data_IF_584025203268
#
_entry.id   IF_584025203268
#
_cell.length_a   1.000
_cell.length_b   1.000
_cell.length_c   1.000
_cell.angle_alpha   90.00
_cell.angle_beta   90.00
_cell.angle_gamma   90.00
#
_symmetry.space_group_name_H-M   'P 1'
#
loop_
_entity.id
_entity.type
_entity.pdbx_description
1 polymer ?
#
# COMPACT_ATOMS: atom_id res chain seq x y z
N UNK A 1 -9.32 31.26 -13.74
CA UNK A 1 -7.73 30.85 -13.99
C UNK A 1 -7.79 29.61 -14.86
N UNK A 2 -9.18 29.06 -14.93
CA UNK A 2 -9.44 27.12 -15.52
C UNK A 2 -8.91 27.23 -16.88
N UNK A 3 -9.17 28.13 -17.61
CA UNK A 3 -9.33 28.44 -19.08
C UNK A 3 -8.36 27.87 -19.96
N UNK A 4 -7.08 27.64 -19.32
CA UNK A 4 -5.47 27.27 -20.57
C UNK A 4 -5.40 25.66 -20.50
N UNK A 5 -5.75 25.53 -18.99
CA UNK A 5 -5.56 23.66 -18.73
C UNK A 5 -6.55 22.90 -19.48
N UNK A 6 -7.66 23.56 -19.32
CA UNK A 6 -9.02 22.88 -19.96
C UNK A 6 -9.01 23.04 -21.53
N UNK A 7 -8.44 23.91 -22.21
CA UNK A 7 -8.27 23.97 -23.38
C UNK A 7 -7.20 23.19 -24.30
N UNK A 8 -6.39 23.19 -23.42
CA UNK A 8 -5.05 21.83 -23.88
C UNK A 8 -5.63 20.47 -23.74
N UNK A 9 -6.37 20.23 -22.79
CA UNK A 9 -6.62 18.70 -23.13
C UNK A 9 -8.05 18.56 -23.98
N UNK A 10 -8.47 19.50 -24.49
CA UNK A 10 -10.03 19.61 -25.17
C UNK A 10 -8.93 19.65 -26.51
N UNK A 11 -7.78 20.09 -26.83
CA UNK A 11 -7.00 19.86 -28.02
C UNK A 11 -6.62 18.64 -28.49
N UNK A 12 -6.02 17.96 -26.84
CA UNK A 12 -5.23 16.65 -27.30
C UNK A 12 -6.31 15.83 -27.46
N UNK A 13 -7.64 15.72 -26.86
CA UNK A 13 -8.87 14.99 -27.32
C UNK A 13 -9.60 15.20 -28.53
N UNK A 14 -9.19 16.37 -29.40
CA UNK A 14 -10.14 16.95 -30.57
C UNK A 14 -9.91 15.70 -31.35
N UNK A 15 -11.24 15.35 -32.40
CA UNK A 15 -11.49 14.11 -33.22
C UNK A 15 -11.31 14.23 -34.51
N UNK A 16 -10.55 15.51 -34.55
CA UNK A 16 -9.21 15.67 -35.74
C UNK A 16 -8.26 15.22 -35.43
N UNK A 17 -7.28 15.15 -34.12
CA UNK A 17 -6.19 14.24 -33.67
C UNK A 17 -6.45 12.65 -33.56
N UNK A 18 -7.46 12.30 -33.20
CA UNK A 18 -7.92 11.03 -33.44
C UNK A 18 -8.07 10.33 -34.61
N UNK A 19 -8.88 11.12 -36.10
CA UNK A 19 -8.35 10.76 -36.89
C UNK A 19 -7.24 10.72 -38.08
N UNK A 20 -6.35 11.50 -37.39
CA UNK A 20 -5.05 11.84 -38.05
C UNK A 20 -4.31 10.35 -37.49
N UNK A 21 -4.61 10.39 -36.19
CA UNK A 21 -3.29 8.46 -35.33
C UNK A 21 -4.46 7.73 -36.13
N UNK A 22 -5.65 7.69 -36.38
CA UNK A 22 -6.31 6.26 -37.33
C UNK A 22 -6.03 6.46 -38.60
N UNK A 23 -5.92 7.70 -39.40
CA UNK A 23 -5.27 7.65 -40.84
C UNK A 23 -3.94 6.99 -40.89
N UNK A 24 -2.97 7.58 -39.86
CA UNK A 24 -1.36 6.89 -40.03
C UNK A 24 -1.50 5.84 -39.48
N UNK A 25 -2.64 4.94 -38.74
CA UNK A 25 -2.72 3.57 -38.44
C UNK A 25 -3.17 2.51 -39.56
N UNK A 26 -4.02 3.18 -40.75
CA UNK A 26 -4.71 2.59 -41.80
C UNK A 26 -3.98 2.88 -42.61
N UNK A 27 -2.50 3.22 -43.13
CA UNK A 27 -2.05 3.85 -44.33
C UNK A 27 -0.44 3.03 -44.34
N UNK A 28 -0.23 2.05 -43.28
CA UNK A 28 0.68 1.57 -43.34
C UNK A 28 0.61 0.06 -43.01
N UNK A 29 0.33 -0.93 -43.47
CA UNK A 29 -0.18 -2.71 -43.78
C UNK A 29 1.51 -3.13 -43.47
N UNK A 30 2.03 -2.04 -43.13
CA UNK A 30 3.87 -2.62 -43.25
C UNK A 30 3.83 -3.22 -41.56
N UNK A 31 4.42 -3.53 -40.97
CA UNK A 31 4.91 -3.77 -39.65
C UNK A 31 6.19 -2.67 -39.20
N UNK A 32 5.64 -1.23 -39.21
CA UNK A 32 6.53 -0.26 -38.81
C UNK A 32 7.29 -0.67 -37.84
N UNK A 33 8.75 -1.57 -37.57
CA UNK A 33 9.12 -2.01 -36.25
C UNK A 33 8.97 -0.88 -35.70
N UNK A 34 8.42 -1.05 -34.29
CA UNK A 34 8.78 -0.02 -33.33
C UNK A 34 9.89 -0.48 -32.78
N UNK A 35 11.56 0.05 -33.05
CA UNK A 35 12.26 0.40 -32.75
C UNK A 35 12.06 1.31 -31.37
N UNK A 36 12.42 0.48 -29.97
CA UNK A 36 12.61 1.12 -28.54
C UNK A 36 13.57 2.59 -29.08
N UNK A 37 13.69 3.42 -28.83
CA UNK A 37 14.31 5.14 -28.81
C UNK A 37 15.60 4.45 -28.24
N UNK A 38 16.13 3.50 -27.46
CA UNK A 38 17.17 2.91 -26.91
C UNK A 38 17.74 1.74 -27.90
N UNK A 39 17.74 1.82 -29.21
CA UNK A 39 17.79 0.89 -30.23
C UNK A 39 17.41 -0.57 -29.72
N UNK A 40 16.63 -1.14 -28.57
CA UNK A 40 16.37 -2.19 -28.79
C UNK A 40 15.19 -2.74 -29.01
N UNK A 41 15.46 -4.11 -30.74
CA UNK A 41 14.38 -4.90 -31.00
C UNK A 41 13.37 -5.60 -29.93
N UNK A 42 12.50 -4.51 -29.06
CA UNK A 42 11.73 -5.52 -28.46
C UNK A 42 10.27 -6.30 -28.90
N UNK A 43 10.45 -6.82 -29.59
CA UNK A 43 9.25 -6.96 -30.74
C UNK A 43 9.28 -8.80 -30.79
N UNK A 44 10.83 -8.96 -31.09
CA UNK A 44 11.23 -9.96 -32.20
C UNK A 44 10.78 -11.27 -30.42
N UNK A 45 11.44 -10.74 -29.54
CA UNK A 45 11.63 -11.83 -28.56
C UNK A 45 10.30 -11.94 -27.75
N UNK A 46 9.55 -12.92 -27.65
CA UNK A 46 8.41 -13.41 -26.24
C UNK A 46 9.28 -13.05 -25.32
N UNK A 47 8.65 -12.65 -24.42
CA UNK A 47 9.52 -12.40 -22.95
C UNK A 47 8.83 -13.78 -22.52
N UNK A 48 10.06 -14.94 -22.22
CA UNK A 48 9.97 -16.13 -21.60
C UNK A 48 8.87 -15.57 -20.34
N UNK A 49 8.50 -16.24 -19.61
CA UNK A 49 7.80 -16.53 -18.88
C UNK A 49 8.91 -16.57 -17.49
N UNK A 50 8.87 -15.84 -16.21
CA UNK A 50 10.04 -16.23 -15.46
C UNK A 50 9.19 -16.96 -14.69
N UNK A 51 10.69 -18.33 -14.06
CA UNK A 51 10.45 -18.88 -13.34
C UNK A 51 10.08 -18.87 -12.32
N UNK A 52 9.12 -19.24 -11.76
CA UNK A 52 8.11 -18.86 -10.51
C UNK A 52 9.23 -19.11 -9.18
N UNK A 53 9.35 -18.44 -8.51
CA UNK A 53 10.56 -18.61 -7.10
C UNK A 53 9.55 -19.04 -6.12
N UNK A 54 8.44 -19.14 -6.27
CA UNK A 54 7.50 -19.23 -5.60
C UNK A 54 6.17 -19.83 -5.83
N UNK A 55 6.57 -21.29 -6.32
CA UNK A 55 5.27 -22.37 -7.04
C UNK A 55 3.90 -22.49 -5.96
N UNK A 56 3.75 -21.93 -4.78
CA UNK A 56 2.76 -22.67 -3.90
C UNK A 56 1.90 -20.85 -4.15
N UNK A 57 2.51 -19.48 -4.57
CA UNK A 57 1.40 -18.51 -5.16
C UNK A 57 1.23 -18.59 -6.38
N UNK A 58 1.34 -19.44 -7.27
CA UNK A 58 0.35 -19.86 -8.43
C UNK A 58 -0.58 -21.04 -8.54
N UNK A 59 -0.75 -21.37 -7.17
CA UNK A 59 -2.25 -22.58 -6.67
C UNK A 59 -3.17 -21.51 -6.51
N UNK A 60 -4.24 -21.66 -6.95
CA UNK A 60 -5.86 -21.13 -6.86
C UNK A 60 -6.27 -21.80 -5.42
N UNK A 61 -6.55 -21.03 -4.41
CA UNK A 61 -7.31 -21.49 -3.15
C UNK A 61 -8.57 -22.22 -3.96
N UNK A 62 -8.97 -23.30 -3.01
CA UNK A 62 -10.30 -23.58 -3.57
C UNK A 62 -11.22 -23.19 -2.59
N UNK A 63 -11.10 -22.17 -1.30
CA UNK A 63 -12.32 -21.47 -1.01
C UNK A 63 -11.29 -20.29 -0.79
N UNK A 64 -12.46 -19.34 -0.27
CA UNK A 64 -11.74 -18.03 0.24
C UNK A 64 -11.63 -18.12 1.66
N UNK A 65 -10.15 -17.81 2.11
CA UNK A 65 -9.88 -17.05 3.31
C UNK A 65 -11.09 -16.76 4.48
N UNK A 66 -11.34 -17.34 5.41
CA UNK A 66 -11.99 -16.72 6.84
C UNK A 66 -11.42 -15.39 7.50
N UNK A 67 -12.24 -14.23 7.13
CA UNK A 67 -12.05 -12.81 7.94
C UNK A 67 -11.82 -12.93 9.61
N UNK A 68 -12.43 -14.08 9.82
CA UNK A 68 -11.79 -14.64 11.19
C UNK A 68 -10.23 -15.06 11.06
N UNK A 69 -9.72 -15.35 10.37
CA UNK A 69 -7.94 -15.76 10.46
C UNK A 69 -7.00 -14.48 10.66
N UNK A 70 -8.33 -13.05 11.16
CA UNK A 70 -7.19 -12.07 11.47
C UNK A 70 -6.73 -12.16 12.43
N UNK A 71 -5.94 -11.99 13.55
CA UNK A 71 -6.15 -12.25 14.83
C UNK A 71 -6.22 -10.41 15.49
N UNK A 72 -5.38 -9.47 14.32
CA UNK A 72 -4.95 -7.54 14.80
C UNK A 72 -4.76 -7.29 13.37
N UNK A 73 -4.13 -6.17 13.83
CA UNK A 73 -3.52 -5.29 12.53
C UNK A 73 -2.67 -4.52 13.17
N UNK A 74 -2.02 -4.12 12.62
CA UNK A 74 -0.90 -3.10 12.15
C UNK A 74 -1.31 -1.58 11.01
N UNK A 75 -0.82 -0.82 11.75
CA UNK A 75 -0.82 0.77 10.96
C UNK A 75 0.79 1.67 11.24
N UNK A 76 1.37 1.42 9.79
CA UNK A 76 2.48 2.11 10.21
C UNK A 76 2.27 3.71 9.55
N UNK A 77 2.98 4.78 10.00
CA UNK A 77 2.95 5.76 9.86
C UNK A 77 3.98 6.60 8.97
N UNK A 78 4.45 6.45 7.83
CA UNK A 78 5.43 6.86 6.83
C UNK A 78 5.88 8.20 7.10
N UNK A 79 7.15 8.42 7.55
CA UNK A 79 7.45 9.79 8.04
C UNK A 79 8.53 10.67 7.10
N UNK A 80 9.18 11.47 7.06
CA UNK A 80 10.53 12.32 6.60
C UNK A 80 11.08 13.54 7.50
N UNK A 81 12.05 14.01 7.12
CA UNK A 81 12.47 15.29 8.39
C UNK A 81 11.68 16.29 8.41
N UNK A 82 11.10 16.56 7.69
CA UNK A 82 10.42 17.59 7.08
C UNK A 82 9.14 17.46 7.40
N UNK A 83 8.32 15.94 7.41
CA UNK A 83 7.09 15.69 8.33
C UNK A 83 7.08 15.22 9.58
N UNK A 84 8.19 15.04 10.28
CA UNK A 84 8.25 14.22 11.94
C UNK A 84 7.71 14.69 12.43
N UNK A 85 6.86 16.39 12.50
CA UNK A 85 6.32 16.64 13.46
C UNK A 85 4.51 16.02 13.28
N UNK A 86 4.43 15.83 11.71
CA UNK A 86 2.74 15.01 11.39
C UNK A 86 2.77 14.03 12.48
N UNK A 87 3.83 12.83 11.92
CA UNK A 87 3.83 12.14 12.49
C UNK A 87 3.88 11.69 13.94
N UNK A 88 4.88 12.81 14.71
CA UNK A 88 4.48 13.10 16.62
C UNK A 88 3.32 13.46 16.86
N UNK A 89 2.51 13.95 15.83
CA UNK A 89 1.20 14.50 16.10
C UNK A 89 -0.19 13.25 16.03
N UNK A 90 0.43 12.68 15.01
CA UNK A 90 -0.81 11.33 14.79
C UNK A 90 -0.59 10.27 16.31
N UNK A 91 1.15 10.54 16.41
CA UNK A 91 1.18 9.01 17.52
C UNK A 91 0.55 9.82 18.77
N UNK A 92 0.57 11.16 19.13
CA UNK A 92 -0.20 11.37 20.58
C UNK A 92 -1.35 11.24 20.22
N UNK A 93 -2.33 11.69 19.31
CA UNK A 93 -3.68 11.87 18.63
C UNK A 93 -4.20 9.92 19.05
N UNK A 94 -3.42 9.38 18.79
CA UNK A 94 -3.58 7.56 18.64
C UNK A 94 -3.41 6.90 19.80
N UNK A 95 -2.70 7.51 20.41
CA UNK A 95 -2.26 7.22 22.28
C UNK A 95 -3.15 7.31 23.12
N UNK A 96 -4.10 8.85 23.24
CA UNK A 96 -5.03 9.95 23.59
C UNK A 96 -6.42 9.17 23.20
N UNK A 97 -6.54 8.47 22.30
CA UNK A 97 -8.09 8.18 22.21
C UNK A 97 -8.04 6.84 21.70
N UNK A 98 -7.39 5.90 21.83
CA UNK A 98 -7.09 4.38 21.18
C UNK A 98 -6.26 3.31 22.14
N UNK A 99 -6.72 2.18 22.80
CA UNK A 99 -6.18 1.14 23.17
C UNK A 99 -5.63 0.36 22.42
N UNK A 100 -4.30 0.52 22.36
CA UNK A 100 -3.40 0.38 20.91
C UNK A 100 -2.38 -0.29 21.63
N UNK A 101 -1.41 -0.99 20.92
CA UNK A 101 -0.03 -0.93 21.64
C UNK A 101 0.87 0.16 20.26
N UNK A 102 1.52 1.00 21.16
CA UNK A 102 2.39 1.67 20.41
C UNK A 102 4.21 1.03 20.18
N UNK A 103 4.44 1.20 18.94
CA UNK A 103 5.67 0.56 18.70
C UNK A 103 6.60 1.72 18.75
N UNK A 104 8.22 1.04 18.61
CA UNK A 104 8.82 2.27 18.40
C UNK A 104 8.92 3.47 17.74
N UNK A 105 9.59 4.14 17.18
CA UNK A 105 10.23 4.95 16.23
C UNK A 105 11.74 3.86 15.45
N UNK A 106 11.02 3.89 14.16
CA UNK A 106 12.20 3.77 13.41
C UNK A 106 12.64 5.50 12.76
N UNK A 107 13.64 5.62 12.41
CA UNK A 107 14.39 6.54 12.50
C UNK A 107 15.05 6.66 11.03
N UNK A 108 15.32 5.35 10.38
CA UNK A 108 15.84 4.32 9.49
C UNK A 108 15.18 3.21 9.00
N UNK A 109 15.04 3.38 7.96
CA UNK A 109 14.27 2.19 7.18
C UNK A 109 14.40 0.92 8.06
N UNK A 110 13.40 0.18 8.24
CA UNK A 110 13.51 -1.08 9.17
C UNK A 110 12.64 -2.12 8.62
N UNK A 111 13.00 -3.57 8.94
CA UNK A 111 12.30 -4.40 8.23
C UNK A 111 12.15 -4.75 6.75
N UNK A 112 10.50 -4.77 6.66
CA UNK A 112 10.40 -4.37 5.39
C UNK A 112 9.57 -3.14 4.73
N UNK A 113 10.04 -2.15 5.65
CA UNK A 113 9.72 -0.74 5.08
C UNK A 113 11.11 -0.26 5.42
N UNK A 114 10.60 0.70 3.76
CA UNK A 114 11.74 1.60 3.09
C UNK A 114 12.19 2.63 3.43
N UNK A 115 11.65 3.62 4.63
CA UNK A 115 11.57 4.99 4.90
C UNK A 115 11.40 4.54 6.36
N UNK A 116 11.81 6.18 7.55
CA UNK A 116 11.35 6.11 8.63
C UNK A 116 9.82 5.56 9.11
N UNK A 117 9.60 5.40 10.04
CA UNK A 117 7.93 4.52 10.44
C UNK A 117 7.88 4.52 11.54
N UNK A 118 6.66 4.68 12.24
CA UNK A 118 6.25 3.91 13.45
C UNK A 118 5.42 3.47 13.54
N UNK A 119 4.77 2.43 14.06
CA UNK A 119 3.70 1.58 13.83
C UNK A 119 2.87 1.66 15.35
N UNK A 120 1.75 1.40 15.27
CA UNK A 120 0.65 0.97 16.51
C UNK A 120 -0.11 -0.08 15.76
N UNK A 121 -0.25 -1.45 16.81
CA UNK A 121 -0.79 -2.25 16.47
C UNK A 121 -2.48 -2.38 17.39
N UNK A 122 -3.22 -2.64 17.15
CA UNK A 122 -5.07 -2.31 17.52
C UNK A 122 -5.64 -3.99 16.71
N UNK A 123 -6.31 -4.24 17.71
CA UNK A 123 -7.47 -5.41 17.86
C UNK A 123 -8.55 -5.24 16.50
N UNK A 124 -9.17 -6.23 16.15
CA UNK A 124 -10.04 -6.45 15.07
C UNK A 124 -11.40 -5.18 15.68
N UNK A 125 -12.06 -5.54 16.75
CA UNK A 125 -13.12 -4.40 17.44
C UNK A 125 -12.70 -2.85 16.66
N UNK A 126 -11.73 -2.26 16.64
CA UNK A 126 -10.96 -1.30 16.90
C UNK A 126 -11.02 -0.53 15.04
N UNK A 127 -11.21 -1.88 14.11
CA UNK A 127 -10.56 -1.39 12.99
C UNK A 127 -11.77 -0.80 11.67
N UNK A 128 -13.30 -0.71 12.41
CA UNK A 128 -14.25 0.13 11.76
C UNK A 128 -13.70 1.55 12.38
N UNK A 129 -13.43 1.78 13.11
CA UNK A 129 -12.75 3.76 13.72
C UNK A 129 -11.70 3.75 13.57
N UNK A 130 -10.69 3.30 13.72
CA UNK A 130 -9.48 4.15 12.94
C UNK A 130 -9.08 3.74 12.13
N UNK A 131 -9.87 3.17 10.63
CA UNK A 131 -9.41 2.97 9.60
C UNK A 131 -9.92 4.64 9.14
N UNK A 132 -11.47 4.86 9.29
CA UNK A 132 -11.87 6.02 9.01
C UNK A 132 -10.99 7.69 9.85
N UNK A 133 -11.13 7.31 10.85
CA UNK A 133 -10.48 7.91 11.89
C UNK A 133 -8.54 8.57 11.24
N UNK A 134 -7.99 7.42 10.38
CA UNK A 134 -6.55 7.98 10.34
C UNK A 134 -6.81 8.16 8.30
N UNK A 135 -7.84 7.97 8.00
CA UNK A 135 -7.87 8.61 6.80
C UNK A 135 -8.31 10.39 6.72
N UNK A 136 -9.01 10.57 7.85
CA UNK A 136 -9.01 12.03 7.97
C UNK A 136 -8.22 12.65 8.51
N UNK A 137 -7.30 11.57 9.33
CA UNK A 137 -6.10 12.47 10.26
C UNK A 137 -4.75 12.26 9.81
N UNK A 138 -4.66 11.83 8.66
CA UNK A 138 -3.52 11.24 8.53
C UNK A 138 -2.15 12.77 7.77
N UNK A 139 -2.97 14.01 8.20
CA UNK A 139 -2.04 14.85 7.40
C UNK A 139 -1.20 14.80 6.75
N UNK A 140 -1.80 13.94 5.69
CA UNK A 140 -1.22 13.79 4.23
C UNK A 140 -0.16 12.73 4.59
N UNK A 141 0.44 12.52 5.74
CA UNK A 141 1.28 11.24 5.34
C UNK A 141 0.93 10.14 5.37
N UNK A 142 1.78 8.95 4.14
CA UNK A 142 1.38 7.74 3.98
C UNK A 142 1.36 7.15 5.20
N UNK A 143 0.33 5.88 4.96
CA UNK A 143 0.33 5.18 6.37
C UNK A 143 -0.26 3.72 5.36
N UNK A 144 0.44 2.33 5.98
CA UNK A 144 0.04 1.36 5.41
C UNK A 144 -0.78 0.34 6.70
N UNK A 145 -1.47 0.00 6.28
CA UNK A 145 -2.52 -0.92 7.23
C UNK A 145 -2.51 -2.63 7.24
N UNK A 146 -2.12 -3.23 8.18
CA UNK A 146 -2.13 -4.77 7.38
C UNK A 146 -3.06 -5.54 8.22
N UNK A 147 -3.33 -6.58 8.30
CA UNK A 147 -3.63 -7.62 9.36
C UNK A 147 -2.92 -8.43 9.61
N UNK A 148 -2.83 -9.13 10.64
CA UNK A 148 -1.59 -9.94 11.33
C UNK A 148 -2.39 -11.48 11.11
N UNK A 149 -1.98 -12.36 10.41
CA UNK A 149 -2.37 -13.49 10.34
C UNK A 149 -1.33 -14.61 10.52
N UNK A 150 -1.29 -15.86 10.00
CA UNK A 150 -0.43 -16.83 9.53
C UNK A 150 0.47 -16.46 8.76
N UNK A 151 0.21 -15.15 8.22
CA UNK A 151 1.50 -15.33 6.21
C UNK A 151 1.79 -13.63 6.61
N UNK A 152 2.90 -13.47 7.23
CA UNK A 152 3.54 -12.14 7.33
C UNK A 152 3.73 -11.29 6.19
N UNK A 153 4.58 -12.25 5.40
CA UNK A 153 4.43 -11.64 3.99
C UNK A 153 3.00 -10.96 3.11
N UNK A 154 2.08 -11.93 3.03
CA UNK A 154 1.16 -11.70 3.01
C UNK A 154 0.31 -10.89 3.12
N UNK A 155 0.72 -10.72 4.55
CA UNK A 155 -0.16 -9.14 5.61
C UNK A 155 0.59 -7.94 4.83
N UNK A 156 1.94 -7.91 4.34
CA UNK A 156 2.34 -6.58 4.31
C UNK A 156 2.69 -6.40 2.59
N UNK A 157 2.11 -7.61 1.60
CA UNK A 157 2.37 -7.85 0.34
C UNK A 157 0.24 -7.94 -0.23
N UNK A 158 -0.15 -8.18 -0.03
CA UNK A 158 -1.64 -8.98 -0.71
C UNK A 158 -2.64 -8.38 0.23
N UNK A 159 -2.91 -8.04 0.98
CA UNK A 159 -3.62 -8.03 2.41
C UNK A 159 -3.56 -6.57 3.08
N UNK A 160 -2.65 -5.51 2.22
CA UNK A 160 -2.34 -4.10 3.09
C UNK A 160 -3.30 -3.24 2.28
N UNK A 161 -3.57 -2.40 3.05
CA UNK A 161 -3.85 -1.09 2.90
C UNK A 161 -3.76 0.03 2.94
N UNK A 162 -3.96 0.59 2.17
CA UNK A 162 -3.12 2.12 2.04
C UNK A 162 -4.08 3.50 2.21
N UNK A 163 -3.71 4.81 3.45
CA UNK A 163 -3.95 5.94 3.46
C UNK A 163 -3.15 6.87 2.77
N UNK A 164 -3.84 7.34 1.58
CA UNK A 164 -3.38 8.44 0.79
C UNK A 164 -2.30 7.62 -0.22
N UNK A 165 -1.16 7.79 -0.10
CA UNK A 165 -0.59 6.87 -1.48
C UNK A 165 0.15 5.54 -0.62
N UNK A 166 0.36 4.59 -1.77
CA UNK A 166 1.29 3.45 -1.94
C UNK A 166 2.88 3.81 -1.65
N UNK A 167 3.57 2.64 -1.20
CA UNK A 167 4.87 3.01 -1.39
C UNK A 167 5.76 1.50 -1.60
N UNK A 168 6.73 1.22 -1.87
CA UNK A 168 7.30 0.28 -1.69
C UNK A 168 7.48 -0.85 -0.76
N UNK A 169 7.01 -1.84 -0.72
CA UNK A 169 7.56 -2.37 0.88
C UNK A 169 8.54 -3.95 0.23
N UNK A 170 9.56 -3.89 1.24
CA UNK A 170 10.59 -4.95 0.83
C UNK A 170 10.29 -6.34 1.90
N UNK A 171 8.82 -6.92 1.46
CA UNK A 171 8.30 -7.67 2.24
C UNK A 171 8.84 -9.06 1.49
N UNK A 172 9.67 -9.73 0.48
CA UNK A 172 9.80 -10.35 0.03
C UNK A 172 10.34 -11.69 0.57
N UNK A 173 11.87 -11.31 1.51
CA UNK A 173 12.40 -12.57 2.21
C UNK A 173 11.18 -12.27 3.73
N UNK A 174 10.44 -11.88 3.55
CA UNK A 174 9.66 -12.44 5.12
C UNK A 174 9.28 -13.65 5.38
N UNK A 175 9.61 -14.33 6.20
CA UNK A 175 9.26 -15.57 6.22
C UNK A 175 7.85 -16.12 6.62
N UNK A 176 7.15 -17.18 7.20
CA UNK A 176 5.96 -17.46 7.94
C UNK A 176 7.07 -18.01 9.04
N UNK A 177 6.16 -17.71 10.27
CA UNK A 177 6.20 -18.39 11.80
C UNK A 177 7.33 -19.67 11.54
N UNK A 178 8.38 -20.04 12.34
CA UNK A 178 9.01 -21.54 12.47
C UNK A 178 8.15 -22.10 13.79
N UNK A 179 9.12 -23.22 13.84
CA UNK A 179 8.58 -24.24 14.88
C UNK A 179 8.67 -23.09 16.53
N UNK A 180 7.62 -23.38 17.34
CA UNK A 180 7.72 -22.68 18.58
C UNK A 180 7.50 -21.33 19.04
N UNK A 181 7.48 -20.59 17.48
CA UNK A 181 6.87 -19.46 17.35
C UNK A 181 5.55 -18.73 17.42
N UNK A 182 4.80 -17.75 18.04
CA UNK A 182 3.73 -17.94 17.97
C UNK A 182 2.92 -17.64 16.42
N UNK A 183 1.85 -18.27 15.95
CA UNK A 183 1.75 -18.92 14.74
C UNK A 183 1.08 -17.39 13.77
N UNK A 184 0.70 -16.52 14.80
CA UNK A 184 0.29 -14.95 14.23
C UNK A 184 0.67 -14.00 15.53
N UNK A 185 1.18 -12.57 15.01
CA UNK A 185 1.59 -12.02 15.49
C UNK A 185 0.89 -11.15 16.70
N UNK A 186 1.55 -11.29 17.91
CA UNK A 186 0.49 -10.72 19.11
C UNK A 186 0.29 -9.32 19.33
N UNK A 187 0.09 -8.36 19.49
CA UNK A 187 -0.11 -7.26 20.61
C UNK A 187 -0.72 -6.97 21.53
N UNK A 188 0.29 -6.11 21.97
CA UNK A 188 0.44 -5.80 23.63
C UNK A 188 0.13 -4.50 24.07
N UNK A 189 -1.40 -4.10 23.92
CA UNK A 189 -1.86 -2.64 24.37
C UNK A 189 -1.17 -1.99 25.61
N UNK A 190 -0.97 -0.99 24.93
CA UNK A 190 0.10 -0.32 25.96
C UNK A 190 0.31 1.45 26.27
N UNK A 191 -1.26 2.01 25.65
CA UNK A 191 -1.95 3.22 25.98
C UNK A 191 -2.99 3.17 26.88
N UNK A 192 -3.46 4.44 27.61
CA UNK A 192 -4.88 4.61 28.29
C UNK A 192 -5.49 5.76 27.87
N UNK A 193 -6.40 5.49 27.10
CA UNK A 193 -6.84 6.57 26.29
C UNK A 193 -7.46 7.84 27.31
N UNK A 194 -7.44 8.97 26.70
CA UNK A 194 -8.00 10.39 28.21
C UNK A 194 -8.93 10.44 27.08
N UNK A 195 -9.11 10.68 25.92
CA UNK A 195 -9.65 10.92 25.05
C UNK A 195 -11.10 10.39 24.76
N UNK A 196 -12.34 10.36 24.70
CA UNK A 196 -13.72 9.80 24.13
C UNK A 196 -13.38 9.52 22.70
N UNK A 197 -13.81 8.50 22.46
CA UNK A 197 -13.81 8.30 20.54
C UNK A 197 -15.22 8.67 20.38
N UNK A 198 -16.04 9.54 19.33
CA UNK A 198 -17.09 10.05 19.10
C UNK A 198 -18.10 9.16 18.63
N UNK A 199 -19.23 9.27 18.79
CA UNK A 199 -20.43 7.84 18.70
C UNK A 199 -21.04 8.31 17.72
N UNK A 200 -20.89 7.33 16.81
CA UNK A 200 -21.66 7.38 15.18
C UNK A 200 -23.43 7.77 15.69
N UNK A 201 -23.39 8.76 15.04
CA UNK A 201 -24.67 9.48 14.34
C UNK A 201 -26.06 8.52 14.57
#
# INVERSE_FOLDING_TARGET
MTDAVDRHWAELLSPRRRNLLAAAAGALATPVMAQSPWGYETYKQATPRPNSMRPGEQSLPAKPRAYTDIESYHAHIYFDEDNYQKAALIRKWVAERFKVELGDWNLEPRGPHVTPSFYFGFTNDLLHIVVPWLQLNSLGLTILIHPNTDDPRADHLYYALWVNRSQPVNGYSIKKPGPGEPRVEQIFPNTRPSVAIEKAS
#
